data_IF_452820330785
#
_entry.id   IF_452820330785
#
_cell.length_a   1.000
_cell.length_b   1.000
_cell.length_c   1.000
_cell.angle_alpha   90.00
_cell.angle_beta   90.00
_cell.angle_gamma   90.00
#
_symmetry.space_group_name_H-M   'P 1'
#
loop_
_entity.id
_entity.type
_entity.pdbx_description
1 polymer ?
#
# COMPACT_ATOMS: atom_id res chain seq x y z
N UNK A 1 -30.86 30.53 13.37
CA UNK A 1 -30.36 29.89 12.57
C UNK A 1 -29.27 29.89 12.00
N UNK A 2 -28.40 29.77 13.35
CA UNK A 2 -27.12 30.02 14.10
C UNK A 2 -26.51 28.80 14.68
N UNK A 3 -26.45 27.64 14.91
CA UNK A 3 -25.53 26.92 15.16
C UNK A 3 -25.12 26.14 14.07
N UNK A 4 -25.23 26.34 12.69
CA UNK A 4 -24.06 25.70 11.96
C UNK A 4 -23.05 26.54 11.40
N UNK A 5 -22.55 27.91 11.60
CA UNK A 5 -21.54 28.77 11.83
C UNK A 5 -20.72 28.55 12.89
N UNK A 6 -21.55 28.15 14.39
CA UNK A 6 -20.73 28.93 15.66
C UNK A 6 -19.52 26.98 15.02
N UNK A 7 -20.00 25.88 14.29
CA UNK A 7 -19.07 24.66 14.23
C UNK A 7 -17.58 25.24 13.94
N UNK A 8 -17.96 26.09 12.52
CA UNK A 8 -16.61 26.55 11.40
C UNK A 8 -15.80 27.66 12.55
N UNK A 9 -16.84 28.24 13.58
CA UNK A 9 -15.57 29.07 14.19
C UNK A 9 -14.90 28.22 15.51
N UNK A 10 -15.56 26.69 15.73
CA UNK A 10 -15.33 26.28 16.71
C UNK A 10 -13.28 25.56 16.42
N UNK A 11 -13.42 25.04 14.96
CA UNK A 11 -12.54 24.35 14.37
C UNK A 11 -10.98 25.30 14.29
N UNK A 12 -11.66 26.39 14.23
CA UNK A 12 -10.24 27.57 13.96
C UNK A 12 -9.51 27.53 15.11
N UNK A 13 -9.78 27.28 16.47
CA UNK A 13 -9.46 27.42 17.63
C UNK A 13 -9.19 26.12 18.25
N UNK A 14 -9.15 25.02 17.13
CA UNK A 14 -8.40 24.05 18.10
C UNK A 14 -7.22 23.82 18.12
N UNK A 15 -6.46 23.50 19.32
CA UNK A 15 -5.45 23.57 19.67
C UNK A 15 -4.22 22.59 18.71
N UNK A 16 -3.33 22.60 18.17
CA UNK A 16 -2.16 22.56 17.16
C UNK A 16 -1.43 21.00 18.15
N UNK A 17 -1.75 21.26 19.19
CA UNK A 17 -0.94 20.35 20.25
C UNK A 17 -2.12 18.87 20.52
N UNK A 18 -3.09 18.79 19.88
CA UNK A 18 -3.71 17.49 19.78
C UNK A 18 -3.37 16.22 19.50
N UNK A 19 -2.85 15.24 19.70
CA UNK A 19 -2.23 14.58 18.66
C UNK A 19 -3.21 13.67 17.46
N UNK A 20 -4.44 14.30 17.51
CA UNK A 20 -5.51 13.93 16.18
C UNK A 20 -5.21 14.98 15.13
N UNK A 21 -5.06 16.37 15.27
CA UNK A 21 -4.40 16.73 14.77
C UNK A 21 -3.06 16.66 13.52
N UNK A 22 -2.37 16.42 14.32
CA UNK A 22 -1.19 16.01 13.78
C UNK A 22 -1.24 14.69 12.41
N UNK A 23 -2.02 14.24 12.98
CA UNK A 23 -2.29 12.85 11.82
C UNK A 23 -3.56 13.35 10.56
N UNK A 24 -4.16 14.25 10.22
CA UNK A 24 -4.93 15.06 9.40
C UNK A 24 -4.03 16.12 8.42
N UNK A 25 -3.82 15.35 7.15
CA UNK A 25 -2.93 15.99 6.31
C UNK A 25 -3.43 17.38 5.79
N UNK A 26 -2.77 18.49 6.09
CA UNK A 26 -3.40 19.97 5.61
C UNK A 26 -4.60 20.05 4.37
N UNK A 27 -5.00 19.22 4.19
CA UNK A 27 -5.72 19.69 3.04
C UNK A 27 -7.34 20.34 3.27
N UNK A 28 -7.66 20.12 5.16
CA UNK A 28 -8.83 20.76 5.54
C UNK A 28 -8.69 22.62 6.13
N UNK A 29 -9.27 23.10 5.57
CA UNK A 29 -9.45 24.53 6.17
C UNK A 29 -8.20 25.74 6.11
N UNK A 30 -8.13 26.26 5.13
CA UNK A 30 -7.09 27.67 5.28
C UNK A 30 -6.21 28.12 5.76
N UNK A 31 -4.78 27.51 4.71
CA UNK A 31 -3.81 28.06 4.51
C UNK A 31 -3.19 27.82 5.58
N UNK A 32 -1.68 27.71 4.71
CA UNK A 32 -1.17 26.98 3.73
C UNK A 32 -0.32 25.71 3.90
N UNK A 33 0.12 25.07 3.11
CA UNK A 33 1.25 23.81 3.44
C UNK A 33 2.63 24.59 3.40
N UNK A 34 2.69 26.31 3.21
CA UNK A 34 3.75 26.76 3.10
C UNK A 34 4.20 27.66 4.91
N UNK A 35 2.99 28.00 5.59
CA UNK A 35 2.86 28.71 6.64
C UNK A 35 3.99 27.92 7.91
N UNK A 36 3.18 26.41 7.86
CA UNK A 36 3.83 25.65 8.79
C UNK A 36 4.56 24.93 8.19
N UNK A 37 6.44 24.77 7.86
CA UNK A 37 6.76 23.93 7.03
C UNK A 37 6.95 22.96 8.09
N UNK A 38 7.20 23.33 9.65
CA UNK A 38 7.52 22.30 10.47
C UNK A 38 6.18 21.07 10.76
N UNK A 39 5.37 21.27 10.48
CA UNK A 39 4.07 20.45 10.69
C UNK A 39 3.67 19.79 9.19
N UNK A 40 4.11 20.07 8.55
CA UNK A 40 4.34 19.51 7.14
C UNK A 40 5.05 18.43 6.83
N UNK A 41 6.50 18.79 7.65
CA UNK A 41 7.66 17.89 7.70
C UNK A 41 7.34 16.63 8.63
N UNK A 42 6.40 17.22 9.93
CA UNK A 42 6.42 15.94 10.81
C UNK A 42 5.14 15.44 10.33
N UNK A 43 4.13 15.58 9.36
CA UNK A 43 3.36 14.60 9.06
C UNK A 43 3.96 14.40 7.96
N UNK A 44 4.40 14.51 7.29
CA UNK A 44 5.04 13.58 6.02
C UNK A 44 6.23 12.25 6.46
N UNK A 45 6.64 12.76 7.57
CA UNK A 45 7.58 11.69 8.66
C UNK A 45 6.36 10.64 9.07
N UNK A 46 5.77 11.05 10.18
CA UNK A 46 4.61 9.97 10.30
C UNK A 46 3.76 9.41 9.44
N UNK A 47 3.51 10.13 8.63
CA UNK A 47 2.54 9.47 7.55
C UNK A 47 3.75 7.70 6.94
N UNK A 48 5.01 8.66 6.76
CA UNK A 48 5.66 7.45 5.94
C UNK A 48 6.09 6.46 6.61
N UNK A 49 6.54 6.61 8.28
CA UNK A 49 6.76 5.85 9.15
C UNK A 49 5.89 4.47 9.48
N UNK A 50 4.30 5.39 9.21
CA UNK A 50 3.15 4.64 9.31
C UNK A 50 3.31 4.02 8.04
N UNK A 51 3.27 4.18 7.06
CA UNK A 51 3.26 3.50 5.87
C UNK A 51 3.73 2.25 5.78
N UNK A 52 5.67 2.35 6.15
CA UNK A 52 6.19 1.11 6.45
C UNK A 52 5.67 0.22 7.06
N UNK A 53 5.23 0.55 8.59
CA UNK A 53 4.63 -0.07 9.56
C UNK A 53 3.31 -1.03 8.74
N UNK A 54 2.15 -0.34 8.27
CA UNK A 54 1.02 -0.81 7.85
C UNK A 54 1.80 -2.02 6.54
N UNK A 55 2.62 -1.66 5.53
CA UNK A 55 3.53 -2.28 4.43
C UNK A 55 3.91 -3.77 5.17
N UNK A 56 4.86 -3.59 6.53
CA UNK A 56 5.42 -4.85 7.12
C UNK A 56 4.13 -5.81 7.62
N UNK A 57 3.01 -5.05 8.30
CA UNK A 57 1.90 -5.50 8.78
C UNK A 57 1.36 -6.58 7.76
N UNK A 58 0.93 -5.93 6.73
CA UNK A 58 0.22 -6.18 5.21
C UNK A 58 0.59 -7.31 5.41
N UNK A 59 1.94 -7.96 4.92
CA UNK A 59 2.60 -9.02 4.42
C UNK A 59 2.88 -10.23 5.62
N UNK A 60 2.74 -9.36 6.44
CA UNK A 60 2.20 -10.53 7.66
C UNK A 60 0.37 -11.27 7.80
N UNK A 61 0.13 -10.78 7.44
CA UNK A 61 -1.59 -10.95 7.41
C UNK A 61 -1.74 -11.77 5.70
N UNK A 62 -1.22 -11.11 5.60
CA UNK A 62 -1.89 -11.37 3.90
C UNK A 62 -1.44 -13.00 3.33
N UNK A 63 -0.17 -13.35 3.74
CA UNK A 63 0.48 -14.92 3.58
C UNK A 63 1.38 -14.46 2.26
N UNK A 64 1.71 -13.18 2.17
CA UNK A 64 2.86 -12.93 1.27
C UNK A 64 4.09 -12.79 2.16
N UNK A 65 3.86 -13.86 3.23
CA UNK A 65 5.29 -13.71 3.64
C UNK A 65 6.62 -14.81 2.81
N UNK A 66 7.56 -14.68 3.01
CA UNK A 66 8.95 -15.46 2.10
C UNK A 66 8.79 -17.07 2.19
N UNK A 67 8.00 -17.25 3.43
CA UNK A 67 7.98 -19.02 3.69
C UNK A 67 6.87 -19.40 3.31
N UNK A 68 5.91 -18.51 3.12
CA UNK A 68 4.66 -18.79 2.20
C UNK A 68 4.34 -18.72 0.97
N UNK A 69 5.53 -18.01 0.60
CA UNK A 69 5.34 -18.08 -0.80
C UNK A 69 6.34 -18.88 -1.49
N UNK A 70 8.01 -19.28 -0.55
CA UNK A 70 8.45 -20.36 -0.97
C UNK A 70 8.10 -21.53 -1.37
N UNK A 71 7.20 -21.82 -0.21
CA UNK A 71 5.84 -23.26 -0.32
C UNK A 71 5.62 -23.28 -1.59
N UNK A 72 4.57 -22.12 -2.06
CA UNK A 72 3.36 -21.76 -2.85
C UNK A 72 4.66 -21.80 -4.39
N UNK A 73 5.77 -21.67 -4.43
CA UNK A 73 6.88 -21.93 -5.48
C UNK A 73 7.33 -23.01 -5.42
N UNK A 74 7.94 -23.72 -4.27
CA UNK A 74 7.68 -25.15 -4.44
C UNK A 74 6.97 -25.98 -4.87
N UNK A 75 5.64 -26.02 -4.87
CA UNK A 75 4.10 -26.34 -4.92
C UNK A 75 4.16 -26.08 -6.36
N UNK A 76 4.82 -25.28 -6.99
CA UNK A 76 3.86 -25.02 -8.32
C UNK A 76 4.57 -25.28 -8.99
N UNK A 77 6.29 -25.27 -9.17
CA UNK A 77 7.19 -26.06 -9.51
C UNK A 77 7.01 -27.90 -9.57
N UNK A 78 6.04 -28.34 -10.29
CA UNK A 78 6.47 -29.12 -10.81
C UNK A 78 7.26 -30.46 -10.19
N UNK A 79 7.38 -31.55 -10.07
CA UNK A 79 8.19 -32.34 -9.58
C UNK A 79 9.39 -32.68 -10.59
N UNK A 80 10.25 -31.89 -10.34
CA UNK A 80 11.30 -33.22 -11.66
C UNK A 80 11.88 -33.88 -10.29
N UNK A 81 12.04 -35.08 -10.50
CA UNK A 81 12.18 -36.58 -9.74
C UNK A 81 13.55 -36.06 -10.05
N UNK A 82 14.20 -35.91 -8.90
CA UNK A 82 15.53 -35.80 -9.00
C UNK A 82 16.54 -34.95 -7.96
N UNK A 83 15.86 -33.63 -7.89
CA UNK A 83 16.54 -32.58 -7.05
C UNK A 83 16.22 -32.48 -5.67
N UNK A 84 16.78 -32.60 -4.78
CA UNK A 84 16.33 -32.17 -3.28
C UNK A 84 16.05 -30.19 -3.29
N UNK A 85 15.34 -29.78 -3.71
CA UNK A 85 15.08 -28.33 -3.69
C UNK A 85 14.42 -27.61 -2.58
N UNK A 86 15.68 -27.81 -1.80
CA UNK A 86 15.33 -27.15 -0.11
C UNK A 86 14.45 -25.72 -0.24
N UNK A 87 13.24 -25.79 -0.34
CA UNK A 87 12.13 -24.86 0.10
C UNK A 87 12.91 -23.73 1.08
N UNK A 88 13.92 -24.59 2.30
CA UNK A 88 14.79 -23.37 3.09
C UNK A 88 15.72 -22.53 2.39
N UNK A 89 16.28 -22.63 1.13
CA UNK A 89 17.34 -22.27 0.18
C UNK A 89 16.57 -20.90 -0.40
N UNK A 90 14.76 -20.99 -1.10
CA UNK A 90 14.21 -20.05 -1.76
C UNK A 90 14.05 -19.45 -0.57
N UNK A 91 13.59 -19.88 0.10
CA UNK A 91 12.75 -18.73 1.48
C UNK A 91 13.84 -17.96 1.95
N UNK A 92 14.79 -18.52 2.17
CA UNK A 92 16.42 -17.41 2.34
C UNK A 92 16.82 -16.58 1.51
N UNK A 93 16.35 -16.55 0.06
CA UNK A 93 16.61 -15.97 -0.68
C UNK A 93 15.64 -14.80 -0.74
N UNK A 94 14.24 -15.36 -1.19
CA UNK A 94 13.18 -14.33 -1.15
C UNK A 94 12.81 -13.71 0.64
N UNK A 95 13.53 -13.79 1.27
CA UNK A 95 13.04 -12.76 2.74
C UNK A 95 14.51 -11.66 2.81
N UNK A 96 15.37 -12.07 1.89
CA UNK A 96 15.65 -10.49 1.56
C UNK A 96 15.38 -9.37 0.81
N UNK A 97 14.81 -10.54 -0.24
CA UNK A 97 14.19 -9.86 -1.47
C UNK A 97 12.77 -8.82 -1.04
N UNK A 98 11.76 -9.71 -0.38
CA UNK A 98 10.32 -9.22 -0.02
C UNK A 98 10.68 -8.17 1.40
N UNK A 99 11.63 -8.27 2.70
CA UNK A 99 11.62 -7.52 2.91
C UNK A 99 12.05 -5.86 2.55
N UNK A 100 13.31 -5.68 1.95
CA UNK A 100 13.78 -4.97 1.35
C UNK A 100 12.92 -4.11 0.24
N UNK A 101 11.92 -4.93 -0.56
CA UNK A 101 11.19 -4.67 -1.59
C UNK A 101 10.07 -3.60 -0.49
N UNK A 102 9.52 -4.40 0.78
CA UNK A 102 8.57 -3.86 1.10
C UNK A 102 9.17 -2.62 1.82
N UNK A 103 10.18 -2.63 2.39
CA UNK A 103 10.20 -1.15 3.27
C UNK A 103 10.74 -0.26 1.96
N UNK A 104 11.37 -0.02 0.82
CA UNK A 104 11.29 0.55 -0.57
C UNK A 104 10.54 0.59 -0.86
N UNK A 105 8.88 0.26 -0.95
CA UNK A 105 8.20 0.41 -1.89
C UNK A 105 6.90 1.17 -0.79
N UNK A 106 7.21 0.78 0.72
CA UNK A 106 5.99 1.47 1.54
C UNK A 106 6.37 2.99 1.49
N UNK A 107 7.94 3.08 1.39
CA UNK A 107 8.74 4.60 1.35
C UNK A 107 8.31 5.22 0.34
N UNK A 108 8.55 4.43 -0.74
CA UNK A 108 8.23 5.04 -2.52
C UNK A 108 6.53 5.58 -2.19
N UNK A 109 5.39 4.76 -1.56
CA UNK A 109 4.38 4.89 -1.62
C UNK A 109 3.41 6.27 -1.06
N UNK A 110 4.52 6.27 0.07
CA UNK A 110 3.70 7.33 1.18
C UNK A 110 4.70 8.47 0.83
N UNK A 111 5.87 8.84 0.41
CA UNK A 111 6.41 9.68 -0.82
C UNK A 111 5.35 10.34 -1.20
N UNK A 112 4.81 9.51 -2.43
CA UNK A 112 4.06 10.16 -3.52
C UNK A 112 2.15 10.54 -2.95
N UNK A 113 1.93 9.80 -1.69
CA UNK A 113 1.01 10.41 -1.04
C UNK A 113 0.75 11.33 -0.58
N UNK A 114 2.08 11.70 0.00
CA UNK A 114 2.52 13.14 0.69
C UNK A 114 2.56 14.10 -0.54
N UNK A 115 3.33 13.61 -1.10
CA UNK A 115 3.50 14.61 -2.25
C UNK A 115 2.29 15.04 -3.26
N UNK A 116 0.96 13.98 -3.23
CA UNK A 116 0.49 14.47 -4.15
C UNK A 116 -0.60 14.89 -3.31
N UNK A 117 -0.66 14.99 -1.55
CA UNK A 117 -1.57 16.15 -0.68
C UNK A 117 -1.03 17.18 -1.05
N UNK A 118 0.79 18.06 -1.11
CA UNK A 118 1.11 19.33 -1.48
C UNK A 118 0.96 19.73 -3.04
N UNK A 119 0.87 18.87 -3.82
CA UNK A 119 0.08 18.94 -5.34
C UNK A 119 -1.47 19.02 -5.04
N UNK A 120 -1.93 19.38 -4.09
CA UNK A 120 -3.40 19.18 -4.16
C UNK A 120 -4.40 18.39 -5.27
N UNK A 121 -3.49 17.05 -5.45
CA UNK A 121 -4.28 15.97 -6.19
C UNK A 121 -6.04 15.98 -5.79
N UNK A 122 -7.00 16.13 -6.85
CA UNK A 122 -8.18 15.66 -7.00
C UNK A 122 -8.20 14.45 -6.54
N UNK A 123 -9.10 14.38 -4.97
CA UNK A 123 -9.23 12.93 -5.16
C UNK A 123 -8.32 12.22 -3.46
N UNK A 124 -7.11 12.69 -3.33
CA UNK A 124 -5.77 12.84 -2.30
C UNK A 124 -4.89 12.07 -2.52
N UNK A 125 -3.75 11.57 -2.30
CA UNK A 125 -2.95 10.74 -2.83
C UNK A 125 -3.43 9.54 -2.35
N UNK A 126 -3.57 9.34 -1.11
CA UNK A 126 -4.19 7.79 -0.84
C UNK A 126 -5.61 7.35 -2.13
N UNK A 127 -5.98 7.88 -2.06
CA UNK A 127 -7.31 7.85 -3.07
C UNK A 127 -7.18 7.46 -4.39
N UNK A 128 -5.97 8.12 -4.89
CA UNK A 128 -5.80 8.08 -6.42
C UNK A 128 -4.97 6.54 -6.17
N UNK A 129 -3.96 6.10 -5.50
CA UNK A 129 -3.21 5.31 -5.31
C UNK A 129 -4.20 4.10 -5.43
N UNK A 130 -4.93 4.20 -4.47
CA UNK A 130 -6.29 2.76 -4.24
C UNK A 130 -7.21 2.81 -5.29
N UNK A 131 -7.35 4.19 -6.20
CA UNK A 131 -8.27 3.48 -7.23
C UNK A 131 -7.41 3.12 -8.58
N UNK A 132 -5.99 3.38 -8.88
CA UNK A 132 -5.40 2.67 -9.65
C UNK A 132 -4.93 0.81 -9.17
N UNK A 133 -4.64 1.06 -7.69
CA UNK A 133 -3.89 -0.01 -7.35
C UNK A 133 -5.49 -1.43 -7.71
N UNK A 134 -6.83 -0.82 -7.36
CA UNK A 134 -8.05 -1.78 -7.39
C UNK A 134 -8.12 -1.71 -9.30
N UNK A 135 -7.99 -0.76 -9.70
CA UNK A 135 -8.29 -0.90 -11.29
C UNK A 135 -7.33 -1.89 -12.06
N UNK A 136 -6.21 -1.81 -11.62
CA UNK A 136 -4.86 -2.83 -12.03
C UNK A 136 -5.19 -4.39 -11.57
N UNK A 137 -6.36 -4.61 -10.16
CA UNK A 137 -6.42 -5.81 -9.84
C UNK A 137 -7.32 -6.09 -10.74
N UNK A 138 -8.19 -5.54 -10.86
CA UNK A 138 -9.49 -5.68 -11.78
C UNK A 138 -9.21 -6.51 -13.01
N UNK A 139 -8.13 -5.60 -13.82
CA UNK A 139 -7.80 -5.66 -14.85
C UNK A 139 -7.02 -7.06 -15.06
N UNK A 140 -6.25 -7.55 -13.95
CA UNK A 140 -5.37 -8.89 -13.98
C UNK A 140 -6.68 -9.87 -13.88
N UNK A 141 -7.26 -10.03 -13.14
CA UNK A 141 -8.31 -11.16 -13.03
C UNK A 141 -9.06 -11.03 -14.20
N UNK A 142 -9.49 -10.34 -14.64
CA UNK A 142 -10.45 -10.22 -16.34
C UNK A 142 -9.23 -10.91 -17.20
N UNK A 143 -7.65 -10.14 -16.99
CA UNK A 143 -7.02 -11.09 -18.20
C UNK A 143 -6.69 -12.46 -18.20
N UNK A 144 -6.55 -13.01 -16.83
CA UNK A 144 -6.71 -14.34 -16.89
C UNK A 144 -7.68 -15.00 -16.57
N UNK A 145 -8.96 -14.87 -16.59
CA UNK A 145 -10.45 -15.19 -17.21
C UNK A 145 -9.99 -15.28 -18.63
N UNK A 146 -9.53 -14.09 -19.58
CA UNK A 146 -9.78 -14.32 -21.14
C UNK A 146 -8.53 -15.33 -21.85
N UNK A 147 -7.25 -14.87 -21.07
CA UNK A 147 -6.24 -16.01 -21.08
C UNK A 147 -6.83 -17.44 -21.31
N UNK A 148 -7.34 -17.88 -20.17
CA UNK A 148 -7.88 -19.21 -19.95
C UNK A 148 -9.10 -19.75 -20.96
N UNK A 149 -9.73 -19.01 -21.03
CA UNK A 149 -10.85 -19.11 -22.42
C UNK A 149 -10.39 -18.99 -23.91
N UNK A 150 -8.75 -18.42 -24.18
CA UNK A 150 -8.41 -18.41 -25.55
C UNK A 150 -7.40 -19.41 -25.85
N UNK A 151 -7.05 -20.44 -24.18
CA UNK A 151 -6.31 -21.41 -24.76
C UNK A 151 -6.75 -22.66 -23.70
N UNK A 152 -7.74 -23.00 -24.21
CA UNK A 152 -8.90 -24.02 -23.30
C UNK A 152 -7.70 -25.40 -22.98
N UNK A 153 -6.72 -25.60 -23.58
CA UNK A 153 -5.53 -26.41 -23.24
C UNK A 153 -4.90 -26.28 -21.81
N UNK A 154 -4.59 -25.39 -22.07
CA UNK A 154 -4.28 -24.55 -20.55
C UNK A 154 -4.75 -24.53 -19.46
N UNK A 155 -6.65 -24.28 -19.39
CA UNK A 155 -7.22 -24.64 -18.06
C UNK A 155 -7.76 -25.95 -18.00
N UNK A 156 -7.37 -27.04 -19.00
CA UNK A 156 -7.65 -28.49 -18.41
C UNK A 156 -6.55 -29.03 -17.71
N UNK A 157 -4.80 -28.74 -18.11
CA UNK A 157 -3.96 -28.75 -17.17
C UNK A 157 -3.74 -28.20 -15.39
N UNK A 158 -4.31 -27.13 -15.54
CA UNK A 158 -4.69 -26.25 -13.84
C UNK A 158 -5.67 -27.11 -13.51
N UNK A 159 -7.06 -27.55 -13.92
CA UNK A 159 -7.56 -28.70 -13.26
C UNK A 159 -8.10 -29.70 -13.03
N UNK A 160 -6.48 -30.59 -13.43
CA UNK A 160 -6.15 -32.24 -13.16
C UNK A 160 -5.30 -31.64 -12.11
#
# INVERSE_FOLDING_TARGET
MDRHVQLYGARANTPAWLPGVLLIAPRALSQPALADPVHTLIYAVLYVLLAVLFGVAWILTSGMDPETQAEQLAKAQLQIPGFRTSEKIIASILRRYIWALTIFSSIAVGLVAVLSEILRAMGGGTGILLLVGITIQYYSILASERALEMYPALARFFRE
#
